data_IF_345801213341
#
_entry.id   IF_345801213341
#
_cell.length_a   1.000
_cell.length_b   1.000
_cell.length_c   1.000
_cell.angle_alpha   90.00
_cell.angle_beta   90.00
_cell.angle_gamma   90.00
#
_symmetry.space_group_name_H-M   'P 1'
#
loop_
_entity.id
_entity.type
_entity.pdbx_description
1 polymer ?
#
# COMPACT_ATOMS: atom_id res chain seq x y z
N UNK A 1 -17.46 -23.79 -2.40
CA UNK A 1 -17.82 -23.34 -0.93
C UNK A 1 -17.84 -21.35 -1.41
N UNK A 2 -18.80 -21.27 -1.40
CA UNK A 2 -19.29 -19.57 -1.42
C UNK A 2 -18.39 -19.22 0.11
N UNK A 3 -17.07 -18.26 -0.26
CA UNK A 3 -16.75 -17.80 1.20
C UNK A 3 -17.41 -17.02 1.69
N UNK A 4 -18.22 -16.86 2.20
CA UNK A 4 -19.04 -15.23 2.33
C UNK A 4 -18.07 -14.68 3.04
N UNK A 5 -17.32 -13.06 2.60
CA UNK A 5 -16.39 -12.75 3.00
C UNK A 5 -17.53 -11.69 4.12
N UNK A 6 -16.58 -11.72 5.37
CA UNK A 6 -17.00 -11.47 7.07
C UNK A 6 -17.60 -9.87 6.48
N UNK A 7 -18.40 -9.25 7.70
CA UNK A 7 -18.58 -8.56 7.21
C UNK A 7 -17.93 -6.96 7.71
N UNK A 8 -16.67 -7.00 8.39
CA UNK A 8 -15.81 -6.57 7.97
C UNK A 8 -14.90 -5.93 6.10
N UNK A 9 -14.61 -7.53 6.05
CA UNK A 9 -14.09 -7.36 4.50
C UNK A 9 -15.47 -6.71 3.79
N UNK A 10 -16.40 -6.86 3.90
CA UNK A 10 -17.64 -6.51 2.98
C UNK A 10 -17.83 -5.14 2.91
N UNK A 11 -17.78 -4.94 3.71
CA UNK A 11 -17.61 -2.88 4.23
C UNK A 11 -16.54 -2.49 4.41
N UNK A 12 -15.59 -2.78 3.80
CA UNK A 12 -14.12 -2.70 4.05
C UNK A 12 -13.87 -0.93 3.82
N UNK A 13 -14.14 -0.71 2.13
CA UNK A 13 -14.23 0.41 1.98
C UNK A 13 -15.19 1.27 2.57
N UNK A 14 -15.98 1.28 3.05
CA UNK A 14 -16.96 2.41 3.97
C UNK A 14 -16.02 2.07 5.65
N UNK A 15 -15.60 1.26 6.08
CA UNK A 15 -14.94 1.56 7.09
C UNK A 15 -13.28 2.59 7.19
N UNK A 16 -12.86 2.24 5.45
CA UNK A 16 -11.47 3.04 5.30
C UNK A 16 -12.16 4.32 5.32
N UNK A 17 -12.91 4.85 4.66
CA UNK A 17 -13.41 5.97 4.63
C UNK A 17 -13.64 6.81 6.20
N UNK A 18 -14.49 6.23 6.53
CA UNK A 18 -14.88 6.33 8.10
C UNK A 18 -13.70 6.67 8.84
N UNK A 19 -12.84 5.70 8.80
CA UNK A 19 -11.56 5.78 9.48
C UNK A 19 -11.02 7.43 8.59
N UNK A 20 -10.74 7.73 7.53
CA UNK A 20 -10.08 8.32 6.94
C UNK A 20 -10.95 9.97 7.25
N UNK A 21 -12.51 10.03 7.35
CA UNK A 21 -13.41 11.07 7.53
C UNK A 21 -12.42 11.48 9.64
N UNK A 22 -13.14 10.31 10.19
CA UNK A 22 -12.94 10.85 11.23
C UNK A 22 -11.54 11.09 11.80
N UNK A 23 -10.15 10.64 11.19
CA UNK A 23 -9.24 10.90 11.40
C UNK A 23 -8.42 12.29 11.07
N UNK A 24 -9.10 13.25 9.72
CA UNK A 24 -9.16 14.27 9.41
C UNK A 24 -9.66 14.92 10.42
N UNK A 25 -10.94 14.82 10.53
CA UNK A 25 -11.87 15.85 11.61
C UNK A 25 -11.04 15.85 12.66
N UNK A 26 -10.87 15.14 13.77
CA UNK A 26 -10.11 14.85 14.79
C UNK A 26 -8.85 15.95 14.64
N UNK A 27 -8.11 15.47 14.08
CA UNK A 27 -6.65 16.73 13.39
C UNK A 27 -6.96 18.20 13.47
N UNK A 28 -8.11 18.47 12.40
CA UNK A 28 -8.12 19.50 12.12
C UNK A 28 -8.93 20.10 13.13
N UNK A 29 -10.09 19.81 14.40
CA UNK A 29 -10.45 20.25 15.96
C UNK A 29 -9.50 20.41 16.82
N UNK A 30 -8.34 19.30 16.73
CA UNK A 30 -7.52 18.89 17.75
C UNK A 30 -6.20 18.99 17.41
N UNK A 31 -5.44 20.18 17.07
CA UNK A 31 -3.93 20.44 16.66
C UNK A 31 -3.03 19.57 17.72
N UNK A 32 -3.37 19.56 18.78
CA UNK A 32 -2.29 18.78 19.55
C UNK A 32 -2.14 17.56 19.33
N UNK A 33 -2.96 16.81 18.76
CA UNK A 33 -2.61 15.44 18.36
C UNK A 33 -1.53 15.54 17.15
N UNK A 34 -1.53 16.55 16.01
CA UNK A 34 -0.15 16.37 15.43
C UNK A 34 0.54 16.67 16.33
N UNK A 35 1.04 17.37 17.55
CA UNK A 35 2.04 17.51 18.33
C UNK A 35 2.40 16.58 19.12
N UNK A 36 1.69 15.68 19.38
CA UNK A 36 1.50 14.63 20.19
C UNK A 36 2.43 13.56 19.65
N UNK A 37 1.49 13.39 18.24
CA UNK A 37 2.55 12.10 17.33
C UNK A 37 3.82 12.86 16.42
N UNK A 38 4.27 14.06 16.63
CA UNK A 38 5.65 14.59 16.59
C UNK A 38 6.23 14.05 17.49
N UNK A 39 5.54 14.60 18.89
CA UNK A 39 6.76 13.99 20.01
C UNK A 39 6.77 12.92 19.88
N UNK A 40 6.42 11.73 19.08
CA UNK A 40 6.31 10.22 19.00
C UNK A 40 7.22 9.58 18.10
N UNK A 41 7.40 10.58 17.54
CA UNK A 41 8.70 10.73 16.06
C UNK A 41 10.21 10.83 16.42
N UNK A 42 10.86 9.66 16.08
CA UNK A 42 12.29 9.86 16.25
C UNK A 42 12.86 10.04 15.09
N UNK A 43 13.53 11.15 14.75
CA UNK A 43 14.12 11.85 13.42
C UNK A 43 12.90 12.06 12.36
N UNK A 44 12.84 11.24 11.38
CA UNK A 44 11.70 11.03 10.54
C UNK A 44 10.29 10.43 10.40
N UNK A 45 10.94 9.46 11.45
CA UNK A 45 10.07 8.14 11.53
C UNK A 45 9.11 8.71 12.62
N UNK A 46 7.44 8.25 12.45
CA UNK A 46 6.52 8.38 13.62
C UNK A 46 6.26 6.87 13.99
N UNK A 47 6.67 7.00 15.37
CA UNK A 47 6.56 5.29 16.00
C UNK A 47 5.05 4.69 15.81
N UNK A 48 3.91 5.18 15.87
CA UNK A 48 2.58 5.21 15.74
C UNK A 48 2.70 4.51 14.56
N UNK A 49 2.60 5.48 13.56
CA UNK A 49 2.79 4.97 12.28
C UNK A 49 3.65 3.43 11.98
N UNK A 50 5.13 3.64 12.35
CA UNK A 50 6.28 2.44 11.75
C UNK A 50 5.52 1.16 12.51
N UNK A 51 4.81 1.46 13.70
CA UNK A 51 4.08 -0.32 13.99
C UNK A 51 2.82 -0.50 13.12
N UNK A 52 2.09 0.21 13.06
CA UNK A 52 1.12 0.46 12.40
C UNK A 52 1.03 -0.45 10.96
N UNK A 53 2.71 0.27 10.44
CA UNK A 53 2.80 -0.17 8.84
C UNK A 53 3.34 -1.74 9.13
N UNK A 54 4.57 -2.22 10.45
CA UNK A 54 5.09 -3.32 10.70
C UNK A 54 3.02 -4.34 10.96
N UNK A 55 2.69 -3.74 11.43
CA UNK A 55 1.30 -5.39 11.96
C UNK A 55 0.88 -5.13 10.40
N UNK A 56 0.51 -4.24 9.82
CA UNK A 56 -0.78 -4.58 8.48
C UNK A 56 0.55 -5.48 7.62
N UNK A 57 1.82 -5.38 7.71
CA UNK A 57 2.89 -6.74 6.51
C UNK A 57 2.81 -7.59 6.91
N UNK A 58 2.80 -8.03 8.54
CA UNK A 58 2.98 -9.63 8.97
C UNK A 58 2.00 -10.37 8.27
N UNK A 59 0.06 -10.31 7.93
CA UNK A 59 -0.20 -11.27 7.71
C UNK A 59 -0.40 -11.77 6.11
N UNK A 60 0.09 -10.44 4.99
CA UNK A 60 0.72 -11.32 4.19
C UNK A 60 1.81 -12.14 3.98
N UNK A 61 2.62 -11.68 4.24
CA UNK A 61 3.76 -11.94 4.78
C UNK A 61 4.03 -14.01 5.24
N UNK A 62 3.21 -14.13 6.50
CA UNK A 62 3.14 -15.50 7.10
C UNK A 62 1.66 -16.23 6.00
N UNK A 63 1.40 -15.59 4.97
CA UNK A 63 0.31 -16.33 4.03
C UNK A 63 1.40 -16.92 3.05
N UNK A 64 2.21 -16.45 2.56
CA UNK A 64 3.08 -16.87 1.43
C UNK A 64 3.53 -18.37 1.85
N UNK A 65 2.86 -19.41 0.78
CA UNK A 65 3.78 -20.50 0.85
C UNK A 65 5.08 -21.06 -0.11
N UNK A 66 6.36 -20.97 1.16
CA UNK A 66 7.55 -20.79 1.29
C UNK A 66 7.84 -21.66 0.16
N UNK A 67 7.27 -23.02 -0.21
CA UNK A 67 7.21 -23.89 -0.88
C UNK A 67 7.36 -24.33 -2.04
N UNK A 68 6.29 -23.24 -2.76
CA UNK A 68 6.10 -23.19 -4.21
C UNK A 68 7.23 -22.29 -5.00
N UNK A 69 7.84 -21.58 -4.14
CA UNK A 69 9.10 -20.07 -4.77
C UNK A 69 9.71 -21.00 -5.41
N UNK A 70 10.63 -21.99 -5.36
CA UNK A 70 11.27 -22.71 -6.43
C UNK A 70 10.85 -22.99 -7.29
N UNK A 71 9.94 -23.09 -7.44
CA UNK A 71 8.86 -23.49 -8.99
C UNK A 71 8.36 -22.20 -9.73
N UNK A 72 8.21 -21.33 -8.81
CA UNK A 72 7.72 -20.28 -9.57
C UNK A 72 8.95 -19.59 -10.15
N UNK A 73 10.07 -19.23 -9.81
CA UNK A 73 11.31 -19.29 -10.26
C UNK A 73 12.14 -20.10 -11.40
N UNK A 74 11.22 -20.90 -11.47
CA UNK A 74 11.93 -21.56 -12.96
C UNK A 74 10.70 -20.91 -14.36
N UNK A 75 9.83 -20.29 -14.22
CA UNK A 75 9.27 -19.51 -14.79
C UNK A 75 10.04 -17.92 -15.70
N UNK A 76 10.91 -17.95 -16.24
CA UNK A 76 11.94 -17.19 -16.20
C UNK A 76 11.09 -16.04 -16.97
N UNK A 77 10.10 -16.41 -17.68
CA UNK A 77 9.38 -15.60 -18.59
C UNK A 77 7.93 -14.77 -17.93
N UNK A 78 7.31 -15.54 -17.40
CA UNK A 78 6.57 -14.63 -16.26
C UNK A 78 7.23 -13.34 -15.07
N UNK A 79 8.32 -14.46 -14.60
CA UNK A 79 9.20 -13.23 -13.59
C UNK A 79 9.63 -11.88 -14.17
N UNK A 80 10.14 -12.54 -15.73
CA UNK A 80 10.60 -10.97 -16.73
C UNK A 80 9.79 -9.99 -16.59
N UNK A 81 8.63 -10.49 -17.18
CA UNK A 81 7.01 -9.59 -18.13
C UNK A 81 7.01 -8.86 -16.48
N UNK A 82 6.87 -9.99 -15.35
CA UNK A 82 6.39 -9.05 -13.92
C UNK A 82 7.73 -7.90 -13.76
N UNK A 83 8.97 -8.21 -13.88
CA UNK A 83 9.88 -7.00 -13.28
C UNK A 83 9.82 -6.11 -14.12
N UNK A 84 9.60 -6.41 -15.62
CA UNK A 84 9.73 -5.41 -16.21
C UNK A 84 8.61 -4.16 -16.12
N UNK A 85 7.34 -5.00 -15.75
CA UNK A 85 6.09 -4.52 -15.93
C UNK A 85 5.96 -3.13 -14.38
N UNK A 86 6.42 -3.99 -13.46
CA UNK A 86 6.40 -3.17 -12.76
C UNK A 86 7.65 -1.87 -11.89
N UNK A 87 8.91 -2.52 -12.03
CA UNK A 87 10.46 -1.87 -12.15
C UNK A 87 10.63 -0.87 -13.55
N UNK A 88 9.97 -0.85 -14.41
CA UNK A 88 10.03 -0.37 -15.66
C UNK A 88 8.83 0.45 -15.59
N UNK A 89 7.70 -0.42 -16.52
CA UNK A 89 6.39 0.24 -16.94
C UNK A 89 5.71 0.92 -15.74
N UNK A 90 5.29 0.73 -14.73
CA UNK A 90 4.93 1.43 -13.29
C UNK A 90 5.62 2.66 -12.96
N UNK A 91 6.94 3.04 -12.74
CA UNK A 91 7.91 3.80 -12.50
C UNK A 91 7.64 4.88 -13.38
N UNK A 92 7.93 4.70 -14.77
CA UNK A 92 7.62 5.02 -15.91
C UNK A 92 6.38 6.22 -15.91
N UNK A 93 5.31 5.49 -16.06
CA UNK A 93 3.92 5.62 -16.09
C UNK A 93 3.46 6.74 -14.89
N UNK A 94 4.26 6.32 -13.76
CA UNK A 94 3.90 7.63 -12.67
C UNK A 94 4.58 8.35 -12.77
N UNK A 95 5.96 8.50 -12.62
CA UNK A 95 6.42 9.69 -13.26
C UNK A 95 5.66 10.52 -14.66
N UNK A 96 5.47 9.66 -15.58
CA UNK A 96 4.94 10.82 -16.52
C UNK A 96 3.30 11.60 -16.11
N UNK A 97 2.71 10.59 -15.58
CA UNK A 97 1.37 10.99 -14.60
C UNK A 97 1.83 12.69 -13.81
N UNK A 98 2.64 12.24 -12.93
CA UNK A 98 3.19 13.07 -12.20
C UNK A 98 3.47 14.70 -12.73
N UNK A 99 4.56 14.05 -13.59
CA UNK A 99 5.02 15.21 -14.44
C UNK A 99 4.21 16.22 -15.20
N UNK A 100 3.05 14.96 -15.67
CA UNK A 100 1.84 16.18 -16.66
C UNK A 100 0.73 17.02 -16.04
N UNK A 101 0.51 16.02 -14.85
CA UNK A 101 -0.78 17.02 -13.70
C UNK A 101 0.09 18.10 -12.32
N UNK A 102 0.70 17.33 -12.09
CA UNK A 102 1.48 18.03 -10.78
C UNK A 102 2.43 18.92 -10.98
N UNK A 103 2.86 19.87 -12.07
CA UNK A 103 4.14 20.41 -13.12
C UNK A 103 4.27 21.45 -11.76
N UNK A 104 3.40 21.93 -11.29
CA UNK A 104 3.46 23.13 -10.76
C UNK A 104 3.19 23.09 -9.74
N UNK A 105 3.35 21.47 -8.79
CA UNK A 105 3.66 21.33 -7.37
C UNK A 105 4.62 20.46 -7.33
N UNK A 106 5.95 20.87 -6.97
CA UNK A 106 7.02 19.95 -7.26
C UNK A 106 6.98 18.21 -5.76
N UNK A 107 6.33 19.30 -4.30
CA UNK A 107 5.89 18.51 -3.46
C UNK A 107 5.02 16.98 -3.31
N UNK A 108 3.93 17.55 -4.61
CA UNK A 108 3.08 16.65 -4.33
C UNK A 108 3.55 15.74 -5.48
N UNK A 109 4.21 15.93 -6.70
CA UNK A 109 4.86 15.73 -7.15
C UNK A 109 5.57 14.25 -6.96
N UNK A 110 6.61 14.79 -5.95
CA UNK A 110 7.73 13.75 -5.31
C UNK A 110 6.90 12.75 -4.92
N UNK A 111 5.73 12.91 -4.09
CA UNK A 111 5.44 12.19 -3.33
C UNK A 111 4.35 11.11 -4.26
N UNK A 112 3.40 11.60 -5.23
CA UNK A 112 2.95 11.03 -6.49
C UNK A 112 3.71 9.41 -6.98
N UNK A 113 5.08 10.15 -7.22
CA UNK A 113 6.30 9.29 -7.42
C UNK A 113 6.52 8.53 -6.95
N UNK A 114 7.47 8.84 -5.49
CA UNK A 114 7.28 7.47 -4.33
C UNK A 114 6.38 6.72 -3.62
N UNK A 115 4.62 7.27 -4.47
CA UNK A 115 3.69 6.35 -4.01
C UNK A 115 4.03 5.09 -5.11
N UNK A 116 3.75 5.47 -6.70
CA UNK A 116 3.78 4.65 -7.40
C UNK A 116 5.67 3.91 -7.92
N UNK A 117 6.41 4.11 -6.84
CA UNK A 117 7.53 3.19 -6.76
C UNK A 117 7.08 2.04 -5.89
N UNK A 118 6.01 2.34 -4.67
CA UNK A 118 6.09 1.74 -3.71
C UNK A 118 4.68 0.45 -4.40
N UNK A 119 5.65 -1.05 -4.63
CA UNK A 119 4.78 -2.14 -4.59
C UNK A 119 3.94 -2.20 -4.05
N UNK A 120 2.69 -3.02 -4.53
CA UNK A 120 1.96 -3.32 -3.46
C UNK A 120 1.79 -4.85 -3.12
N UNK A 121 1.92 -5.15 -2.80
CA UNK A 121 1.95 -7.56 -2.57
C UNK A 121 1.00 -7.53 -1.92
N UNK A 122 -0.15 -7.21 -0.72
CA UNK A 122 -1.01 -7.80 -0.18
C UNK A 122 -2.13 -7.68 -0.82
N UNK A 123 -2.86 -7.13 -1.59
CA UNK A 123 -3.65 -6.73 -2.33
C UNK A 123 -3.51 -7.80 -3.74
N UNK A 124 -2.72 -7.97 -4.48
CA UNK A 124 -2.39 -8.94 -5.29
C UNK A 124 -2.81 -10.02 -4.87
N UNK A 125 -2.15 -10.57 -3.21
CA UNK A 125 -2.09 -11.97 -2.85
C UNK A 125 -4.22 -11.96 -2.86
N UNK A 126 -4.68 -10.71 -2.14
CA UNK A 126 -6.01 -11.32 -1.87
C UNK A 126 -7.14 -11.39 -2.93
N UNK A 127 -6.09 -10.51 -4.44
CA UNK A 127 -7.05 -10.49 -5.87
C UNK A 127 -6.93 -12.12 -5.95
N UNK A 128 -5.62 -12.78 -5.86
CA UNK A 128 -5.44 -13.98 -6.28
C UNK A 128 -6.13 -15.24 -6.06
N UNK A 129 -6.14 -15.06 -4.31
CA UNK A 129 -7.13 -15.87 -4.01
C UNK A 129 -8.22 -15.74 -4.18
N UNK A 130 -9.28 -14.60 -4.37
CA UNK A 130 -10.39 -14.70 -4.99
C UNK A 130 -10.68 -14.96 -6.44
N UNK A 131 -9.62 -14.66 -7.69
CA UNK A 131 -10.03 -14.84 -8.48
C UNK A 131 -9.55 -16.52 -8.95
N UNK A 132 -9.44 -17.10 -7.91
CA UNK A 132 -9.08 -18.52 -7.79
C UNK A 132 -7.58 -19.13 -8.36
N UNK A 133 -6.80 -18.26 -9.02
CA UNK A 133 -5.35 -18.34 -8.92
C UNK A 133 -4.60 -17.96 -8.21
#
# INVERSE_FOLDING_TARGET
MSVKLKFLDRYLTLWIFLSMALGVTLGYVFPSISVVTEGLSIGTTNIPLAIGLILMMYPPLAKVDYSILPLALKDGKVIGISLLLNWIVGPVLMFVLAVLFLRDEPSYMVGVIMIGLARCIAMVIVWNDLAKG
#
